data_IF_743629951022
#
_entry.id   IF_743629951022
#
_cell.length_a   1.000
_cell.length_b   1.000
_cell.length_c   1.000
_cell.angle_alpha   90.00
_cell.angle_beta   90.00
_cell.angle_gamma   90.00
#
_symmetry.space_group_name_H-M   'P 1'
#
loop_
_entity.id
_entity.type
_entity.pdbx_description
1 polymer ?
#
# COMPACT_ATOMS: atom_id res chain seq x y z
N UNK A 1 8.01 -17.44 18.74
CA UNK A 1 8.11 -16.43 18.19
C UNK A 1 9.10 -15.73 17.32
N UNK A 2 8.59 -15.37 16.28
CA UNK A 2 9.96 -14.79 15.68
C UNK A 2 11.17 -14.02 16.25
N UNK A 3 10.15 -13.28 16.93
CA UNK A 3 11.05 -11.99 17.81
C UNK A 3 11.85 -12.88 18.84
N UNK A 4 11.54 -13.41 19.61
CA UNK A 4 12.21 -14.59 20.62
C UNK A 4 13.47 -14.50 19.63
N UNK A 5 13.84 -14.98 19.05
CA UNK A 5 14.08 -15.63 17.86
C UNK A 5 15.50 -14.42 17.77
N UNK A 6 14.97 -13.44 16.85
CA UNK A 6 15.69 -12.58 16.87
C UNK A 6 16.24 -11.35 17.77
N UNK A 7 15.37 -11.59 18.52
CA UNK A 7 16.29 -10.98 20.05
C UNK A 7 17.21 -12.15 20.52
N UNK A 8 17.67 -12.89 20.44
CA UNK A 8 19.19 -13.67 20.42
C UNK A 8 20.05 -13.42 19.71
N UNK A 9 20.14 -12.72 18.64
CA UNK A 9 21.04 -12.06 17.69
C UNK A 9 21.59 -10.96 18.44
N UNK A 10 20.95 -10.46 19.58
CA UNK A 10 21.07 -8.89 20.01
C UNK A 10 21.65 -7.87 18.73
N UNK A 11 21.05 -7.84 18.04
CA UNK A 11 21.43 -6.75 17.00
C UNK A 11 20.18 -6.08 17.43
N UNK A 12 20.16 -4.50 17.73
CA UNK A 12 19.42 -3.69 17.74
C UNK A 12 18.46 -3.08 16.55
N UNK A 13 19.23 -2.84 15.69
CA UNK A 13 18.49 -2.83 14.33
C UNK A 13 17.33 -3.83 13.73
N UNK A 14 17.67 -5.15 14.07
CA UNK A 14 16.72 -6.05 13.68
C UNK A 14 15.02 -6.04 14.90
N UNK A 15 15.61 -5.62 16.07
CA UNK A 15 14.13 -6.01 16.68
C UNK A 15 13.16 -4.74 16.35
N UNK A 16 13.58 -3.39 15.65
CA UNK A 16 12.89 -2.70 15.30
C UNK A 16 11.90 -3.05 14.06
N UNK A 17 13.11 -3.65 13.11
CA UNK A 17 12.36 -4.61 11.86
C UNK A 17 11.27 -5.27 12.07
N UNK A 18 11.04 -6.24 12.80
CA UNK A 18 10.51 -7.32 13.67
C UNK A 18 9.29 -6.64 14.45
N UNK A 19 9.59 -5.72 14.96
CA UNK A 19 8.14 -4.99 15.79
C UNK A 19 7.48 -4.72 14.38
N UNK A 20 7.94 -3.79 12.91
CA UNK A 20 6.72 -3.61 12.40
C UNK A 20 6.39 -4.50 11.91
N UNK A 21 7.20 -5.68 11.67
CA UNK A 21 6.68 -6.33 10.68
C UNK A 21 5.38 -7.32 11.30
N UNK A 22 5.22 -7.39 12.97
CA UNK A 22 4.57 -7.45 13.38
C UNK A 22 3.40 -6.60 13.64
N UNK A 23 3.41 -5.18 13.76
CA UNK A 23 2.34 -4.50 13.64
C UNK A 23 1.35 -4.49 12.10
N UNK A 24 2.37 -5.10 11.04
CA UNK A 24 2.30 -5.25 9.55
C UNK A 24 0.65 -6.16 9.67
N UNK A 25 1.37 -7.37 10.45
CA UNK A 25 0.83 -8.81 10.93
C UNK A 25 -0.75 -8.41 11.59
N UNK A 26 -1.17 -7.48 12.18
CA UNK A 26 -2.26 -7.51 12.87
C UNK A 26 -2.90 -6.56 11.49
N UNK A 27 -2.71 -5.91 10.23
CA UNK A 27 -3.51 -5.34 9.83
C UNK A 27 -4.55 -6.68 9.21
N UNK A 28 -4.20 -8.01 8.83
CA UNK A 28 -4.44 -8.86 8.45
C UNK A 28 -6.00 -9.45 9.53
N UNK A 29 -5.46 -8.95 10.59
CA UNK A 29 -6.55 -9.77 11.82
C UNK A 29 -8.15 -8.73 12.42
N UNK A 30 -7.11 -7.27 12.03
CA UNK A 30 -8.04 -6.40 12.36
C UNK A 30 -8.85 -6.36 11.91
N UNK A 31 -10.27 -5.99 12.26
CA UNK A 31 -11.63 -5.53 11.14
C UNK A 31 -11.09 -4.57 10.53
N UNK A 32 -12.07 -4.24 9.36
CA UNK A 32 -11.88 -3.13 8.64
C UNK A 32 -12.62 -1.60 8.87
N UNK A 33 -13.36 -1.99 10.42
CA UNK A 33 -13.78 -0.89 10.98
C UNK A 33 -13.26 -0.42 11.95
N UNK A 34 -12.42 -1.01 12.82
CA UNK A 34 -11.00 0.17 13.25
C UNK A 34 -9.91 -0.04 12.80
N UNK A 35 -9.62 -0.10 11.75
CA UNK A 35 -8.36 -0.48 11.09
C UNK A 35 -7.84 0.86 10.85
N UNK A 36 -8.56 2.03 10.35
CA UNK A 36 -7.92 3.42 10.52
C UNK A 36 -7.68 3.62 11.76
N UNK A 37 -8.59 3.54 12.53
CA UNK A 37 -7.73 3.86 14.41
C UNK A 37 -6.63 3.41 14.33
N UNK A 38 -6.46 1.85 14.58
CA UNK A 38 -5.21 1.00 14.49
C UNK A 38 -4.14 1.83 13.41
N UNK A 39 -4.57 2.02 12.32
CA UNK A 39 -3.21 2.66 11.56
C UNK A 39 -2.54 4.07 12.13
N UNK A 40 -3.86 4.54 12.70
CA UNK A 40 -3.39 6.31 13.40
C UNK A 40 -2.72 5.51 14.57
N UNK A 41 -2.95 4.78 15.46
CA UNK A 41 -2.39 4.65 16.83
C UNK A 41 -1.14 3.83 16.98
N UNK A 42 -0.48 2.70 15.87
CA UNK A 42 0.74 2.64 15.74
C UNK A 42 1.86 2.92 15.28
N UNK A 43 2.97 2.80 16.00
CA UNK A 43 3.88 3.83 16.39
C UNK A 43 4.51 3.61 15.27
N UNK A 44 4.74 2.50 14.40
CA UNK A 44 5.63 2.33 13.15
C UNK A 44 4.44 2.07 11.97
N UNK A 45 3.54 1.70 11.54
CA UNK A 45 3.03 2.31 10.57
C UNK A 45 2.15 3.76 10.24
N UNK A 46 1.58 4.21 11.60
CA UNK A 46 1.22 5.58 10.90
C UNK A 46 2.10 6.19 10.50
N UNK A 47 3.49 6.10 10.45
CA UNK A 47 4.38 6.80 9.79
C UNK A 47 4.65 6.52 8.11
N UNK A 48 4.18 5.11 8.23
CA UNK A 48 4.21 4.87 6.76
C UNK A 48 3.37 5.32 5.70
N UNK A 49 3.95 5.80 5.02
CA UNK A 49 3.05 6.25 3.18
C UNK A 49 1.39 5.14 3.49
N UNK A 50 0.66 5.56 3.29
CA UNK A 50 -0.70 4.49 3.05
C UNK A 50 -0.98 3.99 2.05
N UNK A 51 0.05 4.71 0.97
CA UNK A 51 -0.09 4.05 -0.41
C UNK A 51 0.68 2.67 -0.57
N UNK A 52 1.55 2.52 0.37
CA UNK A 52 2.96 1.56 0.39
C UNK A 52 2.42 0.46 1.27
N UNK A 53 0.79 0.45 2.01
CA UNK A 53 -0.06 -0.52 2.76
C UNK A 53 -1.20 -1.33 1.55
N UNK A 54 -1.62 -0.30 0.74
CA UNK A 54 -2.27 -0.49 -0.36
C UNK A 54 -1.68 -2.25 -0.75
N UNK A 55 -0.90 -2.74 -0.98
CA UNK A 55 -0.59 -4.19 -1.44
C UNK A 55 -0.91 -5.36 -0.64
N UNK A 56 -1.02 -4.86 0.73
CA UNK A 56 -1.10 -5.68 2.00
C UNK A 56 -2.54 -6.11 2.28
N UNK A 57 -3.18 -4.43 2.46
CA UNK A 57 -4.99 -4.66 2.24
C UNK A 57 -5.32 -5.77 1.24
N UNK A 58 -4.97 -5.76 -0.25
CA UNK A 58 -5.63 -6.85 -1.13
C UNK A 58 -5.15 -7.83 -0.85
N UNK A 59 -4.14 -8.35 0.14
CA UNK A 59 -4.14 -9.84 0.27
C UNK A 59 -5.18 -10.36 1.44
N UNK A 60 -6.38 -9.38 1.85
CA UNK A 60 -7.30 -9.64 3.15
C UNK A 60 -8.24 -10.49 2.51
N UNK A 61 -8.68 -11.95 2.85
CA UNK A 61 -9.70 -12.08 2.05
C UNK A 61 -10.91 -11.66 2.38
N UNK A 62 -11.47 -10.11 3.56
CA UNK A 62 -12.21 -9.87 3.27
C UNK A 62 -12.10 -8.59 2.42
N UNK A 63 -11.19 -8.25 1.85
CA UNK A 63 -11.22 -6.89 0.70
C UNK A 63 -12.03 -6.81 0.12
N UNK A 64 -12.62 -7.79 -1.05
CA UNK A 64 -13.92 -7.77 -1.80
C UNK A 64 -15.14 -7.48 -1.27
N UNK A 65 -15.19 -7.99 0.02
CA UNK A 65 -16.67 -7.95 0.92
C UNK A 65 -16.83 -6.14 0.98
N UNK A 66 -15.77 -5.40 1.05
CA UNK A 66 -16.19 -4.10 1.58
C UNK A 66 -15.77 -2.71 0.20
N UNK A 67 -16.65 -1.94 0.01
CA UNK A 67 -16.66 -0.62 -0.85
C UNK A 67 -14.81 -0.28 -0.70
N UNK A 68 -14.82 0.26 -2.24
CA UNK A 68 -12.89 0.56 -2.12
C UNK A 68 -13.20 1.83 -1.83
N UNK A 69 -13.93 2.92 -1.63
CA UNK A 69 -14.27 4.21 -0.92
C UNK A 69 -13.82 3.68 0.40
N UNK A 70 -14.07 2.84 1.55
CA UNK A 70 -13.28 2.45 2.89
C UNK A 70 -11.81 2.70 2.74
N UNK A 71 -11.62 1.81 2.23
CA UNK A 71 -10.31 1.40 1.53
C UNK A 71 -9.27 2.87 1.05
N UNK A 72 -9.92 3.17 0.24
CA UNK A 72 -9.39 4.93 0.11
C UNK A 72 -9.28 5.78 1.28
N UNK A 73 -10.24 5.52 2.05
CA UNK A 73 -10.39 6.64 3.29
C UNK A 73 -9.46 6.07 4.79
N UNK A 74 -8.98 4.91 4.93
CA UNK A 74 -8.02 4.25 5.43
C UNK A 74 -6.57 4.31 5.19
N UNK A 75 -6.38 4.21 3.87
CA UNK A 75 -4.93 4.49 3.13
C UNK A 75 -4.92 5.69 2.40
N UNK A 76 -5.79 6.84 2.62
CA UNK A 76 -5.80 8.23 2.13
C UNK A 76 -5.93 7.98 0.13
N UNK A 77 -6.58 9.09 -0.12
CA UNK A 77 -6.73 9.08 -1.80
C UNK A 77 -5.35 9.06 -2.23
N UNK A 78 -4.82 8.55 -3.39
CA UNK A 78 -3.54 7.91 -3.72
C UNK A 78 -3.86 9.72 -5.39
N UNK A 79 -3.74 10.52 -4.84
CA UNK A 79 -3.38 11.72 -6.11
C UNK A 79 -2.39 10.92 -6.74
N UNK A 80 -3.14 9.88 -7.90
CA UNK A 80 -2.16 9.97 -9.24
C UNK A 80 -2.96 10.94 -9.78
N UNK A 81 -2.26 11.62 -10.64
CA UNK A 81 -2.01 12.68 -11.60
C UNK A 81 -2.20 14.35 -11.08
N UNK A 82 -1.42 14.83 -10.61
CA UNK A 82 -0.75 16.18 -11.40
C UNK A 82 0.55 15.97 -11.81
N UNK A 83 0.80 15.42 -12.56
CA UNK A 83 2.63 15.68 -13.51
C UNK A 83 1.62 15.60 -14.72
N UNK A 84 0.69 16.35 -15.53
CA UNK A 84 0.22 16.03 -16.75
C UNK A 84 -0.68 17.23 -17.30
N UNK A 85 -0.30 18.07 -16.78
CA UNK A 85 -0.51 19.42 -17.02
C UNK A 85 0.85 20.24 -18.13
N UNK A 86 0.49 19.45 -18.76
CA UNK A 86 1.64 20.03 -20.58
C UNK A 86 0.80 19.39 -21.60
N UNK A 87 0.09 20.32 -22.39
CA UNK A 87 -1.00 19.41 -23.29
C UNK A 87 -0.88 18.85 -24.55
N UNK A 88 -1.17 18.27 -25.27
CA UNK A 88 -0.95 17.87 -26.86
C UNK A 88 -1.42 16.44 -27.11
N UNK A 89 -2.38 15.90 -27.53
CA UNK A 89 -2.99 14.94 -28.91
C UNK A 89 -3.26 13.95 -28.83
N UNK A 90 -4.52 13.65 -29.30
CA UNK A 90 -5.13 12.90 -29.53
C UNK A 90 -4.45 12.00 -30.36
N UNK A 91 -3.42 10.71 -29.88
CA UNK A 91 -2.92 9.76 -30.85
C UNK A 91 -3.51 9.07 -31.50
N UNK A 92 -4.06 9.53 -32.91
CA UNK A 92 -4.60 8.50 -33.85
C UNK A 92 -3.81 7.39 -33.60
N UNK A 93 -4.51 5.31 -33.10
CA UNK A 93 -3.65 4.37 -33.69
C UNK A 93 -3.41 3.63 -34.62
N UNK A 94 -3.85 4.95 -35.91
CA UNK A 94 -4.03 4.44 -36.83
C UNK A 94 -2.90 4.17 -38.32
N UNK A 95 -2.23 5.57 -37.53
CA UNK A 95 -0.56 5.99 -38.57
C UNK A 95 0.25 5.26 -38.49
N UNK A 96 0.80 4.16 -37.97
CA UNK A 96 2.13 3.65 -38.30
C UNK A 96 1.89 2.32 -38.88
N UNK A 97 0.96 1.80 -39.65
CA UNK A 97 1.02 1.01 -40.98
C UNK A 97 1.54 1.28 -42.06
N UNK A 98 1.48 2.80 -42.63
CA UNK A 98 1.93 3.50 -44.35
C UNK A 98 3.34 3.28 -43.97
N UNK A 99 4.32 3.72 -43.03
CA UNK A 99 5.33 3.52 -42.86
C UNK A 99 6.66 2.94 -43.09
N UNK A 100 6.27 1.84 -43.39
CA UNK A 100 7.19 0.76 -43.85
C UNK A 100 6.42 -0.43 -44.63
N UNK A 101 6.53 0.13 -46.10
CA UNK A 101 6.19 -0.67 -47.49
C UNK A 101 6.45 0.62 -48.79
N UNK A 102 7.24 0.44 -49.28
CA UNK A 102 7.67 0.78 -50.69
C UNK A 102 9.49 1.43 -50.96
#
# INVERSE_FOLDING_TARGET
MYQDMIAKFNIPGLNKQYEMIRELGNIFVVQPSILKLYLGESAMLGRINGKLLRPFFLMRVDYGDHLKKLWDEIVGKSKQQELGAGGGGHVDRGLWLELTGS
#
